data_IF_574998843674
#
_entry.id   IF_574998843674
#
_cell.length_a   1.000
_cell.length_b   1.000
_cell.length_c   1.000
_cell.angle_alpha   90.00
_cell.angle_beta   90.00
_cell.angle_gamma   90.00
#
_symmetry.space_group_name_H-M   'P 1'
#
loop_
_entity.id
_entity.type
_entity.pdbx_description
1 polymer ?
#
# COMPACT_ATOMS: atom_id res chain seq x y z
N UNK A 1 45.96 3.94 9.37
CA UNK A 1 45.18 2.82 8.58
C UNK A 1 44.10 2.58 9.53
N UNK A 2 42.84 2.84 9.06
CA UNK A 2 42.02 2.63 9.64
C UNK A 2 41.16 1.72 9.22
N UNK A 3 40.96 0.40 9.89
CA UNK A 3 40.04 -0.66 9.70
C UNK A 3 38.42 -0.51 9.32
N UNK A 4 38.18 -0.69 8.07
CA UNK A 4 36.97 -0.48 8.07
C UNK A 4 36.50 -1.77 8.46
N UNK A 5 35.62 -2.42 9.44
CA UNK A 5 34.91 -2.96 10.03
C UNK A 5 34.20 -3.45 8.92
N UNK A 6 34.20 -4.32 8.07
CA UNK A 6 33.41 -4.69 7.07
C UNK A 6 32.11 -5.32 8.11
N UNK A 7 31.13 -4.29 8.38
CA UNK A 7 29.57 -4.12 8.78
C UNK A 7 28.73 -4.45 7.28
N UNK A 8 28.25 -6.00 7.78
CA UNK A 8 27.28 -6.89 6.82
C UNK A 8 26.80 -5.85 6.71
N UNK A 9 26.09 -5.46 5.67
CA UNK A 9 25.58 -4.76 4.81
C UNK A 9 23.95 -5.07 5.68
N UNK A 10 22.96 -4.12 5.82
CA UNK A 10 21.55 -4.82 6.35
C UNK A 10 20.75 -5.45 5.37
N UNK A 11 20.79 -5.16 4.33
CA UNK A 11 20.55 -6.48 3.42
C UNK A 11 21.42 -7.84 3.53
N UNK A 12 22.62 -8.09 3.54
CA UNK A 12 23.32 -9.21 4.01
C UNK A 12 22.43 -9.92 4.87
N UNK A 13 22.02 -9.51 6.00
CA UNK A 13 21.47 -9.61 7.23
C UNK A 13 20.32 -10.41 6.93
N UNK A 14 19.75 -9.28 6.19
CA UNK A 14 18.51 -9.38 5.84
C UNK A 14 17.66 -10.77 5.07
N UNK A 15 18.78 -10.90 4.15
CA UNK A 15 18.60 -12.05 3.13
C UNK A 15 18.96 -13.29 3.97
N UNK A 16 20.09 -13.58 4.62
CA UNK A 16 20.64 -14.63 5.46
C UNK A 16 19.23 -14.76 6.34
N UNK A 17 18.47 -13.83 7.37
CA UNK A 17 17.48 -14.08 8.14
C UNK A 17 16.25 -14.51 7.23
N UNK A 18 15.97 -14.07 6.07
CA UNK A 18 14.87 -14.41 5.25
C UNK A 18 14.52 -16.02 5.06
N UNK A 19 16.08 -16.79 5.14
CA UNK A 19 15.94 -17.90 4.68
C UNK A 19 15.57 -18.82 6.39
N UNK A 20 15.59 -18.44 7.30
CA UNK A 20 15.22 -18.85 8.58
C UNK A 20 13.89 -18.89 8.98
N UNK A 21 13.28 -17.83 8.30
CA UNK A 21 12.39 -17.36 8.99
C UNK A 21 11.25 -18.53 8.29
N UNK A 22 11.03 -18.90 7.12
CA UNK A 22 10.32 -20.04 6.46
C UNK A 22 10.04 -19.56 5.27
N UNK A 23 9.98 -20.38 4.75
CA UNK A 23 9.37 -20.92 2.98
C UNK A 23 8.56 -19.63 2.47
N UNK A 24 9.03 -19.46 1.64
CA UNK A 24 8.50 -17.69 0.98
C UNK A 24 8.69 -16.80 1.56
N UNK A 25 10.05 -16.50 2.21
CA UNK A 25 10.85 -15.05 2.65
C UNK A 25 11.60 -15.25 1.71
N UNK A 26 12.51 -13.88 1.22
CA UNK A 26 12.72 -13.29 0.38
C UNK A 26 13.47 -11.56 0.79
N UNK A 27 14.71 -11.36 0.89
CA UNK A 27 15.34 -10.09 0.81
C UNK A 27 15.12 -9.46 -0.51
N UNK A 28 14.59 -8.10 -0.25
CA UNK A 28 14.30 -7.12 -1.18
C UNK A 28 15.25 -6.07 -0.42
N UNK A 29 16.38 -5.79 -1.61
CA UNK A 29 17.34 -4.65 -1.20
C UNK A 29 16.94 -3.05 -1.79
N UNK A 30 16.85 -2.09 -0.66
CA UNK A 30 16.77 -0.71 -1.08
C UNK A 30 17.77 0.15 -2.04
N UNK A 31 18.06 -0.52 -3.47
CA UNK A 31 18.89 0.76 -4.06
C UNK A 31 20.14 1.11 -3.03
N UNK A 32 20.73 1.93 -2.85
CA UNK A 32 22.24 2.68 -2.56
C UNK A 32 21.79 2.61 -0.73
N UNK A 33 20.92 2.15 -0.48
CA UNK A 33 20.55 2.44 1.64
C UNK A 33 20.97 1.50 1.70
N UNK A 34 22.28 1.06 2.48
CA UNK A 34 23.18 0.18 2.71
C UNK A 34 22.55 -0.08 4.64
N UNK A 35 21.76 1.01 4.75
CA UNK A 35 21.28 1.14 6.33
C UNK A 35 19.75 0.42 6.51
N UNK A 36 19.25 0.01 5.29
CA UNK A 36 17.62 -0.28 5.13
C UNK A 36 17.50 -2.00 4.11
N UNK A 37 16.47 -2.40 4.47
CA UNK A 37 16.68 -3.80 3.43
C UNK A 37 15.25 -4.45 4.13
N UNK A 38 14.08 -4.89 3.08
CA UNK A 38 12.70 -5.25 3.29
C UNK A 38 13.21 -7.19 3.37
N UNK A 39 12.47 -8.09 4.48
CA UNK A 39 11.50 -8.74 3.80
C UNK A 39 10.99 -9.28 3.45
N UNK A 40 10.55 -9.68 2.17
CA UNK A 40 9.08 -10.13 1.53
C UNK A 40 8.80 -11.78 2.06
N UNK A 41 7.29 -11.49 2.27
CA UNK A 41 7.04 -12.97 2.65
C UNK A 41 5.83 -13.01 2.25
N UNK A 42 5.53 -14.28 2.37
CA UNK A 42 3.75 -14.70 1.99
C UNK A 42 2.45 -13.82 1.37
N UNK A 43 1.68 -13.95 0.88
CA UNK A 43 0.56 -13.18 1.08
C UNK A 43 0.61 -11.60 1.00
N UNK A 44 1.90 -11.15 0.42
CA UNK A 44 2.27 -9.76 1.14
C UNK A 44 2.53 -9.16 1.72
N UNK A 45 2.79 -9.80 2.86
CA UNK A 45 3.41 -9.73 4.32
C UNK A 45 4.66 -8.87 3.64
N UNK A 46 5.61 -8.35 4.58
CA UNK A 46 6.74 -7.59 5.09
C UNK A 46 7.41 -7.30 6.09
N UNK A 47 8.43 -7.46 6.53
CA UNK A 47 9.46 -6.44 7.26
C UNK A 47 10.68 -5.87 6.93
N UNK A 48 10.42 -4.93 7.17
CA UNK A 48 11.35 -3.81 6.84
C UNK A 48 12.35 -3.99 8.48
N UNK A 49 13.78 -3.98 8.10
CA UNK A 49 15.13 -4.18 8.97
C UNK A 49 15.68 -2.46 8.41
N UNK A 50 16.22 -1.92 9.64
CA UNK A 50 16.59 -0.59 9.92
C UNK A 50 17.83 -0.79 10.52
N UNK A 51 18.99 -0.26 10.69
CA UNK A 51 20.37 0.41 11.50
C UNK A 51 20.26 1.54 11.57
N UNK A 52 19.76 2.55 10.57
CA UNK A 52 19.89 3.97 10.07
C UNK A 52 19.64 4.65 11.84
N UNK A 53 20.43 5.05 12.22
CA UNK A 53 20.19 6.47 13.10
C UNK A 53 19.81 7.72 12.51
N UNK A 54 18.67 7.70 12.97
CA UNK A 54 17.96 9.05 12.30
C UNK A 54 16.16 9.62 12.87
N UNK A 55 15.22 9.51 12.45
CA UNK A 55 13.52 9.29 12.44
C UNK A 55 13.01 8.63 13.56
N UNK A 56 14.22 7.38 13.80
CA UNK A 56 14.20 6.19 14.26
C UNK A 56 14.94 5.87 14.89
N UNK A 57 15.42 6.42 16.03
CA UNK A 57 16.74 6.09 17.12
C UNK A 57 16.86 4.49 17.44
N UNK A 58 17.51 3.80 16.67
CA UNK A 58 17.75 2.75 16.59
C UNK A 58 19.12 2.85 17.56
N UNK A 59 19.76 1.96 18.55
CA UNK A 59 20.83 2.11 19.41
C UNK A 59 21.90 1.07 18.63
N UNK A 60 23.27 2.03 19.05
CA UNK A 60 24.37 1.28 18.37
C UNK A 60 24.36 -0.31 18.47
N UNK A 61 24.70 -0.86 17.32
CA UNK A 61 24.58 -2.49 17.17
C UNK A 61 22.89 -2.93 17.01
N UNK A 62 22.52 -2.44 16.89
CA UNK A 62 21.19 -2.78 17.06
C UNK A 62 20.53 -2.82 15.59
N UNK A 63 19.56 -3.48 14.92
CA UNK A 63 18.34 -3.74 13.97
C UNK A 63 17.42 -3.31 14.90
N UNK A 64 16.44 -2.11 13.83
CA UNK A 64 15.14 -2.36 14.33
C UNK A 64 14.14 -3.35 13.11
N UNK A 65 13.24 -3.77 13.55
CA UNK A 65 12.67 -5.07 12.63
C UNK A 65 10.81 -4.60 12.97
N UNK A 66 10.63 -4.10 11.96
CA UNK A 66 9.17 -3.64 11.64
C UNK A 66 8.30 -3.91 10.69
N UNK A 67 6.95 -4.38 11.14
CA UNK A 67 5.55 -4.83 10.20
C UNK A 67 5.65 -3.99 8.83
N UNK A 68 5.04 -4.49 7.69
CA UNK A 68 4.60 -3.77 6.75
C UNK A 68 3.38 -4.25 6.23
N UNK A 69 2.52 -2.77 5.69
CA UNK A 69 0.98 -3.40 5.84
C UNK A 69 0.77 -2.97 4.20
N UNK A 70 1.78 -2.80 3.28
CA UNK A 70 1.32 -2.09 2.14
C UNK A 70 0.05 -1.29 2.26
N UNK A 71 -0.57 -1.64 1.30
CA UNK A 71 -1.87 -0.85 1.13
C UNK A 71 -3.03 -0.53 2.07
N UNK A 72 -2.99 -1.80 3.03
CA UNK A 72 -3.32 -2.05 4.30
C UNK A 72 -2.89 -1.50 5.19
N UNK A 73 -2.27 -0.90 5.33
CA UNK A 73 -1.52 0.41 6.25
C UNK A 73 -2.23 1.11 7.05
N UNK A 74 -3.59 1.59 5.92
CA UNK A 74 -4.14 2.62 6.95
C UNK A 74 -5.43 2.38 7.41
N UNK A 75 -5.84 1.57 7.24
CA UNK A 75 -6.80 -0.04 7.82
C UNK A 75 -6.14 -0.95 9.00
N UNK A 76 -5.17 -0.36 9.59
CA UNK A 76 -4.90 -1.27 10.88
C UNK A 76 -5.21 -0.53 11.99
N UNK A 77 -6.21 -0.97 12.98
CA UNK A 77 -6.93 -0.72 14.36
C UNK A 77 -5.69 0.04 15.23
N UNK A 78 -5.39 0.94 15.73
CA UNK A 78 -4.68 1.96 16.50
C UNK A 78 -4.39 0.91 17.87
N UNK A 79 -4.79 -0.08 18.10
CA UNK A 79 -4.18 -1.10 19.23
C UNK A 79 -3.63 -2.16 18.76
N UNK A 80 -3.52 -2.06 17.61
CA UNK A 80 -2.78 -3.10 16.80
C UNK A 80 -1.38 -2.04 16.17
N UNK A 81 -1.17 -1.15 16.13
CA UNK A 81 -0.13 0.17 15.77
C UNK A 81 1.25 -0.24 16.62
N UNK A 82 2.10 -0.02 15.97
CA UNK A 82 3.48 0.06 16.65
C UNK A 82 4.50 -1.15 17.22
N UNK A 83 3.82 -2.22 16.37
CA UNK A 83 4.64 -3.40 16.48
C UNK A 83 6.53 -3.32 15.64
N UNK A 84 6.62 -3.61 16.65
CA UNK A 84 8.10 -3.60 16.10
C UNK A 84 9.24 -4.42 17.38
N UNK A 85 10.30 -4.84 17.06
CA UNK A 85 11.64 -5.66 17.82
C UNK A 85 12.84 -4.71 17.73
N UNK A 86 13.69 -4.54 18.79
CA UNK A 86 14.83 -4.36 18.68
C UNK A 86 16.00 -5.71 18.71
N UNK A 87 16.60 -5.63 17.50
CA UNK A 87 17.59 -7.39 17.78
C UNK A 87 18.88 -6.57 17.50
N UNK A 88 19.97 -7.06 18.55
CA UNK A 88 21.69 -6.61 18.50
C UNK A 88 21.72 -7.51 16.70
N UNK A 89 22.98 -6.61 15.76
CA UNK A 89 23.10 -6.88 14.93
C UNK A 89 24.61 -8.08 14.97
N UNK A 90 24.90 -8.44 16.03
CA UNK A 90 25.89 -8.95 16.34
C UNK A 90 25.23 -10.44 16.14
N UNK A 91 24.22 -10.41 16.39
CA UNK A 91 23.14 -12.37 16.93
C UNK A 91 23.65 -12.64 15.43
N UNK A 92 23.98 -13.90 15.49
CA UNK A 92 23.54 -15.16 14.01
C UNK A 92 22.56 -14.70 13.59
N UNK A 93 22.25 -14.89 12.23
CA UNK A 93 20.89 -14.74 11.73
C UNK A 93 19.49 -15.64 11.85
N UNK A 94 20.01 -16.82 12.26
CA UNK A 94 19.50 -17.41 12.43
C UNK A 94 18.72 -17.52 14.12
N UNK A 95 19.35 -16.40 14.78
CA UNK A 95 18.69 -16.10 16.36
C UNK A 95 17.66 -14.98 16.19
N UNK A 96 18.59 -13.94 15.21
CA UNK A 96 17.17 -13.01 14.95
C UNK A 96 16.44 -13.39 14.06
N UNK A 97 16.20 -14.63 13.25
CA UNK A 97 15.03 -15.07 12.44
C UNK A 97 13.85 -15.73 13.65
N UNK A 98 14.85 -16.38 14.83
CA UNK A 98 14.14 -17.15 16.01
C UNK A 98 13.43 -15.97 16.97
N UNK A 99 13.93 -14.77 16.63
CA UNK A 99 13.58 -14.04 17.76
C UNK A 99 12.27 -13.08 16.87
N UNK A 100 12.38 -13.05 15.84
CA UNK A 100 11.13 -12.28 14.89
C UNK A 100 9.84 -13.20 14.66
N UNK A 101 9.94 -14.56 14.81
CA UNK A 101 9.14 -15.76 14.66
C UNK A 101 8.45 -15.76 16.40
N UNK A 102 9.44 -15.70 17.19
CA UNK A 102 8.63 -16.00 18.57
C UNK A 102 8.21 -14.31 19.33
N UNK A 103 8.29 -13.69 19.00
CA UNK A 103 8.44 -12.07 19.38
C UNK A 103 7.74 -11.10 18.47
N UNK A 104 7.37 -11.32 17.43
CA UNK A 104 6.80 -9.99 16.06
C UNK A 104 5.62 -10.75 15.36
N UNK A 105 6.26 -11.68 14.86
CA UNK A 105 5.57 -12.61 13.89
C UNK A 105 4.11 -12.98 14.44
N UNK A 106 3.45 -13.80 15.84
CA UNK A 106 2.05 -14.05 16.29
C UNK A 106 1.25 -11.97 16.46
N UNK A 107 1.48 -11.27 16.51
CA UNK A 107 0.97 -10.15 16.72
C UNK A 107 1.06 -9.45 15.67
N UNK A 108 2.04 -10.06 14.33
CA UNK A 108 2.00 -9.52 13.59
C UNK A 108 0.90 -10.21 12.31
N UNK A 109 1.15 -11.25 12.87
CA UNK A 109 0.03 -12.40 11.52
C UNK A 109 -1.41 -11.84 11.83
N UNK A 110 -1.83 -11.16 13.25
CA UNK A 110 -2.90 -11.44 13.78
C UNK A 110 -3.40 -10.22 13.12
N UNK A 111 -2.65 -8.75 13.43
CA UNK A 111 -2.52 -7.53 12.94
C UNK A 111 -2.76 -7.36 11.20
N UNK A 112 -2.04 -7.85 10.29
CA UNK A 112 -1.95 -8.38 8.61
C UNK A 112 -3.15 -8.62 8.96
N UNK A 113 -3.59 -9.85 9.62
CA UNK A 113 -5.10 -10.46 8.61
C UNK A 113 -6.15 -9.35 8.92
N UNK A 114 -6.35 -8.58 10.63
CA UNK A 114 -7.61 -7.67 10.50
C UNK A 114 -7.38 -6.40 9.52
N UNK A 115 -5.99 -5.92 9.31
CA UNK A 115 -5.67 -5.15 8.21
C UNK A 115 -6.19 -5.55 7.09
N UNK A 116 -5.96 -6.30 6.48
CA UNK A 116 -6.35 -6.86 5.00
C UNK A 116 -7.89 -7.26 4.94
N UNK A 117 -8.73 -7.67 6.19
CA UNK A 117 -9.98 -8.00 6.12
C UNK A 117 -10.68 -6.41 6.00
N UNK A 118 -10.04 -5.16 6.62
CA UNK A 118 -10.63 -4.31 6.34
C UNK A 118 -10.43 -3.78 4.91
N UNK A 119 -9.42 -3.59 4.40
CA UNK A 119 -8.63 -2.98 3.61
C UNK A 119 -9.78 -3.76 2.09
N UNK A 120 -9.88 -5.34 2.15
CA UNK A 120 -10.62 -5.71 0.91
C UNK A 120 -12.13 -4.99 1.33
N UNK A 121 -12.85 -5.34 2.27
CA UNK A 121 -13.84 -4.64 2.97
C UNK A 121 -14.23 -3.08 2.29
N UNK A 122 -13.18 -2.62 2.63
CA UNK A 122 -13.55 -1.17 1.83
C UNK A 122 -13.54 -1.17 0.07
N UNK A 123 -12.65 -2.14 -0.18
CA UNK A 123 -12.08 -1.65 -1.76
C UNK A 123 -13.63 -2.52 -2.36
N UNK A 124 -14.19 -3.72 -1.52
CA UNK A 124 -15.48 -3.89 -2.15
C UNK A 124 -16.33 -2.94 -2.17
N UNK A 125 -16.57 -2.14 -0.94
CA UNK A 125 -17.67 -1.27 -0.66
C UNK A 125 -17.21 0.12 -1.54
N UNK A 126 -16.27 0.40 -1.87
CA UNK A 126 -15.16 1.21 -3.03
C UNK A 126 -16.18 0.96 -4.77
N UNK A 127 -16.15 -0.48 -5.07
CA UNK A 127 -16.63 -1.06 -5.89
C UNK A 127 -18.19 -0.90 -6.69
N UNK A 128 -19.03 -1.28 -5.03
CA UNK A 128 -20.31 -1.27 -5.01
C UNK A 128 -20.64 0.06 -5.12
N UNK A 129 -20.09 1.01 -4.66
CA UNK A 129 -20.75 2.28 -4.75
C UNK A 129 -20.28 3.21 -6.29
N UNK A 130 -19.23 2.83 -6.58
CA UNK A 130 -18.49 3.31 -8.29
C UNK A 130 -20.04 2.59 -9.54
N UNK A 131 -20.42 1.01 -9.08
CA UNK A 131 -21.25 0.21 -10.01
C UNK A 131 -22.69 1.41 -9.32
N UNK A 132 -23.18 1.45 -8.50
CA UNK A 132 -23.95 2.41 -8.41
C UNK A 132 -24.02 3.93 -8.56
N UNK A 133 -23.04 4.57 -8.72
CA UNK A 133 -22.73 5.67 -8.97
C UNK A 133 -22.81 5.66 -11.09
N UNK A 134 -22.01 4.01 -11.32
CA UNK A 134 -22.47 4.30 -13.16
C UNK A 134 -24.15 4.15 -13.07
N UNK A 135 -24.33 3.56 -12.69
CA UNK A 135 -25.94 3.64 -13.20
C UNK A 135 -26.82 4.54 -13.10
N UNK A 136 -25.96 5.20 -12.07
CA UNK A 136 -27.26 6.70 -11.90
C UNK A 136 -26.84 7.55 -12.81
N UNK A 137 -25.28 7.91 -13.55
CA UNK A 137 -25.31 8.31 -14.14
C UNK A 137 -25.89 8.12 -15.97
N UNK A 138 -25.80 6.48 -15.86
CA UNK A 138 -26.36 5.93 -17.13
C UNK A 138 -27.89 6.34 -17.40
N UNK A 139 -28.38 6.33 -16.53
CA UNK A 139 -29.71 6.87 -16.28
C UNK A 139 -30.30 8.39 -16.41
N UNK A 140 -29.05 9.15 -15.95
CA UNK A 140 -29.36 10.78 -15.87
C UNK A 140 -28.87 10.72 -17.30
N UNK A 141 -28.12 10.27 -18.28
CA UNK A 141 -27.52 10.69 -19.32
C UNK A 141 -28.80 9.64 -20.48
N UNK A 142 -29.15 8.67 -20.37
CA UNK A 142 -30.14 8.31 -21.62
C UNK A 142 -31.05 9.13 -21.61
N UNK A 143 -31.20 10.28 -20.58
CA UNK A 143 -32.45 11.10 -20.81
C UNK A 143 -31.99 12.63 -21.59
N UNK A 144 -30.54 12.68 -21.75
CA UNK A 144 -29.75 13.82 -22.35
C UNK A 144 -28.92 13.54 -23.41
N UNK A 145 -28.55 12.58 -23.71
CA UNK A 145 -27.53 11.81 -24.49
C UNK A 145 -28.24 10.40 -25.09
N UNK A 146 -28.79 10.47 -25.91
CA UNK A 146 -29.79 9.27 -26.25
C UNK A 146 -28.81 8.32 -27.13
N UNK A 147 -28.13 7.09 -26.68
CA UNK A 147 -26.77 6.17 -27.02
C UNK A 147 -26.13 5.87 -25.96
N UNK A 148 -25.73 6.79 -25.43
CA UNK A 148 -24.78 6.56 -24.51
C UNK A 148 -25.26 5.01 -23.43
N UNK A 149 -24.48 4.11 -23.41
CA UNK A 149 -24.96 2.62 -22.52
C UNK A 149 -24.10 2.49 -21.35
N UNK A 150 -24.89 1.86 -19.95
CA UNK A 150 -24.07 1.72 -18.97
C UNK A 150 -22.22 1.16 -18.69
N UNK A 151 -21.81 0.58 -20.48
CA UNK A 151 -20.74 -0.02 -20.41
C UNK A 151 -19.67 1.10 -21.05
N UNK A 152 -19.89 2.51 -21.42
CA UNK A 152 -19.41 3.44 -21.84
C UNK A 152 -18.77 4.12 -20.78
N UNK A 153 -19.37 4.29 -19.12
CA UNK A 153 -18.86 4.69 -17.58
C UNK A 153 -18.04 3.77 -16.66
N UNK A 154 -16.75 3.96 -16.19
CA UNK A 154 -16.07 3.35 -15.20
C UNK A 154 -14.55 3.40 -15.92
N UNK A 155 -13.35 2.51 -14.95
CA UNK A 155 -12.46 2.65 -15.12
C UNK A 155 -11.80 2.37 -16.00
N UNK A 156 -12.71 1.68 -17.49
CA UNK A 156 -12.46 1.09 -18.81
C UNK A 156 -13.25 1.74 -19.60
N UNK A 157 -14.17 2.22 -19.41
CA UNK A 157 -15.25 2.61 -20.08
C UNK A 157 -15.05 4.06 -21.60
N UNK A 158 -15.48 3.93 -22.72
CA UNK A 158 -14.98 4.92 -24.14
C UNK A 158 -15.89 6.54 -23.28
N UNK A 159 -16.83 6.36 -22.48
CA UNK A 159 -17.80 7.30 -22.23
C UNK A 159 -16.96 8.32 -20.93
N UNK A 160 -16.31 7.61 -20.20
CA UNK A 160 -15.37 8.61 -19.06
C UNK A 160 -15.44 7.86 -17.63
N UNK A 161 -14.87 8.16 -16.79
CA UNK A 161 -15.20 8.40 -15.73
C UNK A 161 -15.18 9.19 -14.67
N UNK A 162 -15.95 8.55 -13.51
CA UNK A 162 -16.64 9.40 -12.72
C UNK A 162 -16.49 8.88 -11.28
N UNK A 163 -16.03 10.20 -10.33
CA UNK A 163 -15.39 9.80 -8.85
C UNK A 163 -16.24 10.55 -8.17
N UNK A 164 -17.11 10.19 -7.01
CA UNK A 164 -17.56 11.15 -5.89
C UNK A 164 -16.14 10.73 -4.58
N UNK A 165 -15.64 12.05 -3.97
CA UNK A 165 -14.89 11.63 -3.13
C UNK A 165 -15.03 12.92 -2.04
N UNK A 166 -14.56 13.18 -0.73
CA UNK A 166 -14.84 13.96 -0.35
C UNK A 166 -15.54 15.62 -0.47
N UNK A 167 -16.98 15.14 -0.87
CA UNK A 167 -17.56 15.98 -1.07
C UNK A 167 -17.51 16.75 -2.46
N UNK A 168 -16.59 16.20 -3.44
CA UNK A 168 -16.06 16.63 -4.83
C UNK A 168 -16.77 15.54 -5.80
N UNK A 169 -17.26 16.40 -6.69
CA UNK A 169 -17.40 15.41 -7.98
C UNK A 169 -16.28 15.54 -8.90
N UNK A 170 -15.34 14.72 -9.43
CA UNK A 170 -14.83 14.33 -10.51
C UNK A 170 -15.52 13.58 -11.80
N UNK A 171 -15.96 14.45 -12.94
CA UNK A 171 -16.25 13.72 -13.87
C UNK A 171 -15.47 14.34 -14.75
N UNK A 172 -14.75 13.09 -15.59
CA UNK A 172 -13.88 13.12 -16.59
C UNK A 172 -14.33 12.31 -18.15
N UNK A 173 -14.97 13.47 -19.30
CA UNK A 173 -15.73 12.93 -20.41
C UNK A 173 -14.65 12.85 -21.62
N UNK A 174 -14.54 11.44 -22.08
CA UNK A 174 -14.12 11.39 -23.82
C UNK A 174 -15.23 12.00 -24.64
N UNK A 175 -14.51 13.16 -25.21
CA UNK A 175 -16.38 13.63 -25.96
C UNK A 175 -14.94 14.07 -27.47
N UNK A 176 -15.57 14.53 -28.51
CA UNK A 176 -15.04 15.00 -29.64
C UNK A 176 -15.05 16.75 -29.54
N UNK A 177 -13.76 17.69 -30.11
CA UNK A 177 -13.75 18.36 -29.20
C UNK A 177 -14.78 19.39 -29.41
N UNK A 178 -15.60 19.33 -31.05
CA UNK A 178 -17.01 20.15 -30.91
C UNK A 178 -17.83 19.89 -29.57
N UNK A 179 -18.18 18.58 -29.41
CA UNK A 179 -19.58 18.31 -28.31
C UNK A 179 -18.46 18.93 -26.65
N UNK A 180 -17.31 18.60 -27.38
CA UNK A 180 -16.61 18.92 -25.27
C UNK A 180 -16.55 20.71 -25.10
N UNK A 181 -17.05 21.17 -26.13
CA UNK A 181 -16.94 22.73 -26.47
C UNK A 181 -18.33 23.23 -26.26
N UNK A 182 -19.30 22.38 -26.64
CA UNK A 182 -20.99 22.54 -26.24
C UNK A 182 -21.28 22.43 -25.13
N UNK A 183 -20.53 21.17 -24.15
CA UNK A 183 -21.00 20.78 -22.62
C UNK A 183 -20.26 22.20 -22.27
N UNK A 184 -18.87 22.77 -22.19
CA UNK A 184 -18.42 23.43 -21.42
C UNK A 184 -19.52 24.77 -21.26
N UNK A 185 -19.60 25.10 -22.23
CA UNK A 185 -20.39 26.59 -22.71
C UNK A 185 -21.54 25.99 -21.76
N UNK A 186 -22.47 25.12 -21.78
CA UNK A 186 -23.60 24.61 -20.79
C UNK A 186 -23.31 24.72 -20.00
N UNK A 187 -22.32 24.20 -19.47
CA UNK A 187 -21.79 24.30 -17.72
C UNK A 187 -21.83 25.58 -17.21
N UNK A 188 -21.07 26.09 -18.12
CA UNK A 188 -20.82 27.72 -17.47
C UNK A 188 -22.09 28.65 -17.64
N UNK A 189 -23.22 28.27 -18.36
CA UNK A 189 -24.25 28.55 -18.51
C UNK A 189 -25.12 28.49 -16.99
N UNK A 190 -25.16 26.93 -16.14
CA UNK A 190 -25.33 26.70 -15.44
C UNK A 190 -24.94 27.19 -14.10
N UNK A 191 -23.72 27.95 -14.12
CA UNK A 191 -22.81 27.84 -12.81
C UNK A 191 -22.47 29.19 -12.44
N UNK A 192 -23.00 30.09 -14.04
CA UNK A 192 -22.67 31.32 -13.54
C UNK A 192 -23.90 32.23 -13.44
#
# INVERSE_FOLDING_TARGET
MTTFEQTDSVFAIADAVAHHIGPGWYAEGFGSNEGRATIQGPNGMALLLTSRRGLYSVPRGMIRVLPQYGPARDHLPKNLRGLEINVSIDKASLMIAREINRRLMPAYEHAYAVAIDAWQGFRQQELDDRETEADLVSETNATWLPGMQRGEFGVHGRGGDFRVRDGQVRWELLLPPEESRALARFLAGLLG
#
